data_IF_290712894595
#
_entry.id   IF_290712894595
#
_cell.length_a   1.000
_cell.length_b   1.000
_cell.length_c   1.000
_cell.angle_alpha   90.00
_cell.angle_beta   90.00
_cell.angle_gamma   90.00
#
_symmetry.space_group_name_H-M   'P 1'
#
loop_
_entity.id
_entity.type
_entity.pdbx_description
1 polymer ?
#
# COMPACT_ATOMS: atom_id res chain seq x y z
N UNK A 1 6.32 -9.02 -10.32
CA UNK A 1 6.31 -9.81 -9.03
C UNK A 1 6.93 -9.42 -7.64
N UNK A 2 7.09 -7.67 -7.71
CA UNK A 2 6.98 -7.39 -6.48
C UNK A 2 5.77 -6.40 -5.58
N UNK A 3 4.95 -6.19 -6.38
CA UNK A 3 3.49 -5.91 -5.88
C UNK A 3 3.15 -6.55 -5.28
N UNK A 4 2.96 -7.79 -5.63
CA UNK A 4 2.03 -8.85 -5.31
C UNK A 4 2.43 -9.06 -3.50
N UNK A 5 3.15 -9.07 -3.43
CA UNK A 5 4.08 -9.25 -1.82
C UNK A 5 3.73 -8.99 -1.00
N UNK A 6 3.94 -7.16 -1.78
CA UNK A 6 3.20 -5.59 -0.96
C UNK A 6 1.83 -6.12 -0.20
N UNK A 7 1.24 -7.13 -1.36
CA UNK A 7 -0.31 -6.45 -0.91
C UNK A 7 -0.87 -7.82 0.12
N UNK A 8 0.05 -8.66 -0.15
CA UNK A 8 -0.14 -9.85 0.97
C UNK A 8 0.11 -9.36 2.38
N UNK A 9 1.52 -8.89 2.30
CA UNK A 9 1.90 -8.22 3.48
C UNK A 9 1.30 -7.08 4.26
N UNK A 10 0.34 -6.23 3.20
CA UNK A 10 -0.16 -5.25 3.25
C UNK A 10 -1.54 -5.77 4.63
N UNK A 11 -2.42 -6.56 3.58
CA UNK A 11 -3.29 -7.14 4.06
C UNK A 11 -3.44 -7.95 5.41
N UNK A 12 -2.66 -9.12 5.56
CA UNK A 12 -2.34 -9.56 6.85
C UNK A 12 -1.83 -8.32 8.31
N UNK A 13 -0.97 -7.30 7.52
CA UNK A 13 -1.11 -5.82 8.62
C UNK A 13 -2.32 -5.41 8.93
N UNK A 14 -3.45 -5.06 8.10
CA UNK A 14 -4.23 -4.26 8.24
C UNK A 14 -5.61 -5.28 8.83
N UNK A 15 -5.19 -6.75 8.62
CA UNK A 15 -6.04 -7.73 9.02
C UNK A 15 -5.83 -7.75 10.62
N UNK A 16 -4.26 -7.36 10.94
CA UNK A 16 -3.72 -7.89 12.50
C UNK A 16 -4.14 -6.59 12.92
N UNK A 17 -5.25 -5.73 12.74
CA UNK A 17 -5.56 -3.87 13.22
C UNK A 17 -4.00 -3.08 13.26
N UNK A 18 -2.94 -3.38 12.73
CA UNK A 18 -2.31 -2.34 12.34
C UNK A 18 -2.36 -1.04 11.97
N UNK A 19 -2.13 0.00 12.30
CA UNK A 19 -2.46 1.25 11.14
C UNK A 19 -2.14 1.09 10.01
N UNK A 20 -3.29 1.76 9.43
CA UNK A 20 -2.67 1.81 7.81
C UNK A 20 -1.11 2.31 7.88
N UNK A 21 -1.18 3.36 8.01
CA UNK A 21 0.48 4.00 7.75
C UNK A 21 1.52 2.94 8.31
N UNK A 22 1.56 2.48 9.52
CA UNK A 22 2.79 1.71 9.88
C UNK A 22 2.47 0.50 8.86
N UNK A 23 1.42 -0.18 8.34
CA UNK A 23 1.56 -1.09 7.77
C UNK A 23 1.95 -0.45 6.07
N UNK A 24 1.81 0.42 5.54
CA UNK A 24 2.48 1.29 4.70
C UNK A 24 4.01 1.09 4.24
N UNK A 25 4.32 1.72 5.43
CA UNK A 25 6.24 2.04 5.83
C UNK A 25 6.55 0.05 5.96
N UNK A 26 6.16 -0.53 6.38
CA UNK A 26 6.39 -1.92 6.73
C UNK A 26 6.57 -3.02 5.04
N UNK A 27 5.17 -2.52 4.86
CA UNK A 27 5.13 -3.00 3.25
C UNK A 27 6.25 -2.43 2.43
N UNK A 28 6.81 -0.79 2.45
CA UNK A 28 7.73 -0.47 1.63
C UNK A 28 8.80 -0.85 1.97
N UNK A 29 9.32 -1.35 3.08
CA UNK A 29 10.54 -1.84 3.75
C UNK A 29 11.02 -3.13 3.07
N UNK A 30 9.53 -4.29 3.27
CA UNK A 30 9.74 -5.81 2.28
C UNK A 30 9.98 -6.01 0.61
N UNK A 31 10.01 -4.33 0.34
CA UNK A 31 9.64 -4.49 -1.41
C UNK A 31 11.32 -3.75 -1.74
N UNK A 32 11.95 -4.57 -2.20
CA UNK A 32 13.08 -4.72 -3.48
C UNK A 32 12.73 -3.17 -4.33
N UNK A 33 11.72 -2.92 -4.85
CA UNK A 33 11.66 -2.53 -6.12
C UNK A 33 11.40 -1.08 -5.35
N UNK A 34 12.26 -0.19 -6.05
CA UNK A 34 12.90 1.37 -5.98
C UNK A 34 11.48 2.21 -6.18
N UNK A 35 10.45 2.04 -7.39
CA UNK A 35 9.83 2.77 -8.33
C UNK A 35 8.33 2.38 -6.75
N UNK A 36 8.49 0.87 -6.58
CA UNK A 36 6.94 0.46 -5.92
C UNK A 36 7.14 1.15 -4.41
N UNK A 37 7.86 1.16 -3.66
CA UNK A 37 8.45 1.56 -2.52
C UNK A 37 8.54 3.15 -2.43
N UNK A 38 9.05 3.76 -3.28
CA UNK A 38 8.47 5.62 -3.55
C UNK A 38 7.22 6.07 -3.47
N UNK A 39 6.46 5.32 -4.89
CA UNK A 39 4.84 5.12 -4.93
C UNK A 39 4.47 4.77 -3.11
N UNK A 40 4.66 3.73 -3.02
CA UNK A 40 3.46 3.63 -1.09
C UNK A 40 4.59 4.40 -0.48
N UNK A 41 5.47 5.06 -0.06
CA UNK A 41 5.98 6.45 0.99
C UNK A 41 5.08 7.75 0.50
N UNK A 42 5.22 7.82 -1.01
CA UNK A 42 4.09 8.90 -1.25
C UNK A 42 2.66 8.69 -1.07
N UNK A 43 2.12 7.35 -1.06
CA UNK A 43 0.65 7.31 -0.83
C UNK A 43 0.39 7.43 0.93
N UNK A 44 1.34 6.85 1.80
CA UNK A 44 1.59 6.84 3.10
C UNK A 44 1.75 8.44 3.70
N UNK A 45 2.27 9.49 3.25
CA UNK A 45 2.45 10.75 2.90
C UNK A 45 0.59 11.13 2.66
N UNK A 46 0.32 10.86 1.91
CA UNK A 46 -1.30 11.31 1.00
C UNK A 46 -1.78 10.58 2.15
N UNK A 47 -2.15 9.71 3.15
CA UNK A 47 -2.88 9.19 3.66
C UNK A 47 -3.00 9.67 4.98
N UNK A 48 -1.51 10.28 5.24
CA UNK A 48 -1.13 10.76 7.05
C UNK A 48 -2.35 12.22 6.43
N UNK A 49 -2.33 13.13 5.74
CA UNK A 49 -3.04 14.31 5.16
C UNK A 49 -4.62 13.95 5.10
N UNK A 50 -5.01 13.08 5.38
CA UNK A 50 -6.54 12.67 4.98
C UNK A 50 -6.45 12.09 3.30
N UNK A 51 -5.80 11.69 2.86
CA UNK A 51 -6.16 11.36 1.30
C UNK A 51 -6.57 9.80 1.33
N UNK A 52 -7.27 9.27 0.17
CA UNK A 52 -7.96 8.02 0.35
C UNK A 52 -6.33 6.68 -0.42
N UNK A 53 -6.16 6.00 0.43
CA UNK A 53 -5.31 5.50 -0.53
C UNK A 53 -5.23 4.22 -1.61
N UNK A 54 -6.52 4.05 -1.57
CA UNK A 54 -6.87 3.05 -2.87
C UNK A 54 -6.89 3.99 -3.88
N UNK A 55 -7.07 5.53 -3.78
CA UNK A 55 -7.04 6.03 -4.80
C UNK A 55 -5.46 6.52 -5.19
N UNK A 56 -4.72 6.89 -4.59
CA UNK A 56 -3.36 6.34 -4.50
C UNK A 56 -2.66 5.72 -5.31
N UNK A 57 -2.81 4.69 -4.86
CA UNK A 57 -2.27 3.16 -5.57
C UNK A 57 -3.11 2.83 -6.89
N UNK A 58 -4.53 3.41 -7.26
CA UNK A 58 -4.79 3.56 -8.50
C UNK A 58 -4.10 3.98 -9.64
N UNK A 59 -3.94 5.30 -8.65
CA UNK A 59 -3.28 6.50 -9.73
C UNK A 59 -1.81 6.20 -10.00
N UNK A 60 -1.13 5.29 -8.83
CA UNK A 60 0.27 5.22 -9.42
C UNK A 60 0.38 3.99 -10.82
N UNK A 61 -0.35 3.17 -10.75
CA UNK A 61 -0.82 2.39 -12.07
C UNK A 61 0.12 1.54 -11.91
N UNK A 62 0.82 0.58 -10.89
CA UNK A 62 1.65 -0.12 -10.13
C UNK A 62 1.58 -1.17 -9.84
N UNK A 63 0.01 -1.20 -9.04
CA UNK A 63 -1.07 -2.45 -8.62
C UNK A 63 -2.14 -2.64 -9.44
N UNK A 64 -2.48 -4.10 -9.53
CA UNK A 64 -3.50 -4.64 -10.18
C UNK A 64 -5.16 -4.24 -9.18
N UNK A 65 -5.75 -3.76 -10.18
CA UNK A 65 -7.22 -3.55 -9.80
C UNK A 65 -7.66 -4.04 -8.64
N UNK A 66 -7.96 -5.14 -8.75
CA UNK A 66 -8.32 -6.43 -7.39
C UNK A 66 -7.06 -6.01 -6.50
N UNK A 67 -5.90 -5.69 -5.85
CA UNK A 67 -5.30 -5.47 -4.86
C UNK A 67 -6.15 -3.88 -4.00
N UNK A 68 -5.89 -2.83 -5.01
CA UNK A 68 -6.53 -1.84 -4.89
C UNK A 68 -8.00 -1.83 -4.23
N UNK A 69 -8.51 -2.76 -4.80
CA UNK A 69 -10.18 -3.01 -4.08
C UNK A 69 -10.17 -3.63 -2.65
N UNK A 70 -9.12 -4.62 -2.90
CA UNK A 70 -9.19 -5.35 -1.46
C UNK A 70 -8.30 -3.96 -0.44
N UNK A 71 -7.87 -3.14 -0.70
CA UNK A 71 -7.36 -2.29 0.51
C UNK A 71 -8.07 -1.55 0.56
N UNK A 72 -9.50 -0.96 -0.23
CA UNK A 72 -10.52 -0.09 -0.17
C UNK A 72 -11.76 -0.51 0.97
N UNK A 73 -11.67 -2.25 0.57
CA UNK A 73 -12.70 -3.20 1.39
C UNK A 73 -12.27 -2.97 2.32
N UNK A 74 -11.05 -2.89 2.88
CA UNK A 74 -10.51 -3.50 4.86
C UNK A 74 -10.43 -1.82 5.41
#
# INVERSE_FOLDING_TARGET
INAARFASTLSILTRSGVPLVDALKIGAAVTNNWVIRDSIAHAAERVTEGGNLGTQLERSGYFPPMMVQMIRSG
#
